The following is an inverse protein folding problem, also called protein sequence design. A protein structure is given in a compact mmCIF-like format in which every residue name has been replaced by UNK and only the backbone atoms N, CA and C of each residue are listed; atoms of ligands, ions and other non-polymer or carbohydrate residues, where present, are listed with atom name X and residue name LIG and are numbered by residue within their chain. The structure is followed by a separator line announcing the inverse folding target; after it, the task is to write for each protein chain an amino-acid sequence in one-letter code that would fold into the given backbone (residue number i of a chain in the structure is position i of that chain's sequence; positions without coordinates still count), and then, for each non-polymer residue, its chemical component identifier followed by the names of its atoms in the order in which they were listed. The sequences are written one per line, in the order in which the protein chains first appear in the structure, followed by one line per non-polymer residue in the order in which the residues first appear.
data_IF_650889905299
#
_entry.id   IF_650889905299
#
_cell.length_a   1.000
_cell.length_b   1.000
_cell.length_c   1.000
_cell.angle_alpha   90.00
_cell.angle_beta   90.00
_cell.angle_gamma   90.00
#
_symmetry.space_group_name_H-M   'P 1'
#
loop_
_entity.id
_entity.type
_entity.pdbx_description
1 polymer ?
#
# COMPACT_ATOMS: atom_id res chain seq x y z
N UNK A 1 -34.10 -6.02 48.20
CA UNK A 1 -32.04 -5.99 48.31
C UNK A 1 -32.29 -7.07 47.08
N UNK A 2 -31.95 -6.76 45.99
CA UNK A 2 -31.59 -7.30 45.02
C UNK A 2 -29.70 -7.46 45.06
N UNK A 3 -28.84 -8.81 45.10
CA UNK A 3 -27.61 -8.78 44.93
C UNK A 3 -27.55 -8.61 43.21
N UNK A 4 -26.63 -7.82 43.05
CA UNK A 4 -26.12 -7.47 41.39
C UNK A 4 -24.86 -8.97 41.47
N UNK A 5 -24.86 -9.72 40.78
CA UNK A 5 -23.87 -10.59 40.32
C UNK A 5 -23.32 -10.36 38.96
N UNK A 6 -22.13 -9.96 38.95
CA UNK A 6 -21.20 -9.29 37.89
C UNK A 6 -20.36 -10.81 37.63
N UNK A 7 -21.16 -11.16 36.08
CA UNK A 7 -20.58 -12.21 35.84
C UNK A 7 -19.17 -11.83 34.58
N UNK A 8 -18.01 -10.96 35.16
CA UNK A 8 -16.97 -11.00 34.79
C UNK A 8 -16.52 -11.97 33.59
N UNK A 9 -17.33 -12.56 32.68
CA UNK A 9 -16.90 -13.44 31.74
C UNK A 9 -15.45 -12.83 31.29
N UNK A 10 -14.38 -13.17 31.95
CA UNK A 10 -12.63 -12.73 31.69
C UNK A 10 -12.66 -14.25 30.26
N UNK A 11 -12.69 -13.76 29.03
CA UNK A 11 -12.46 -14.75 27.58
C UNK A 11 -11.07 -14.55 28.18
N UNK A 12 -10.27 -16.37 28.68
CA UNK A 12 -9.06 -16.52 28.59
C UNK A 12 -8.45 -16.36 26.76
N UNK A 13 -7.55 -15.35 27.04
CA UNK A 13 -6.71 -15.40 25.46
C UNK A 13 -6.03 -16.21 25.79
N UNK A 14 -6.18 -17.65 25.63
CA UNK A 14 -5.18 -18.68 25.15
C UNK A 14 -4.22 -18.23 24.29
N UNK A 15 -3.15 -17.54 24.67
CA UNK A 15 -1.59 -17.60 23.73
C UNK A 15 -1.27 -18.68 23.61
N UNK A 16 -1.41 -18.91 22.38
CA UNK A 16 -0.49 -19.56 21.62
C UNK A 16 0.87 -19.47 21.60
N UNK A 17 1.28 -20.47 21.59
CA UNK A 17 3.12 -20.68 21.52
C UNK A 17 3.63 -20.54 20.50
N UNK A 18 4.82 -19.50 20.00
CA UNK A 18 4.97 -19.05 18.96
C UNK A 18 5.58 -20.39 18.10
N UNK A 19 5.07 -20.27 17.18
CA UNK A 19 5.60 -21.64 15.89
C UNK A 19 6.99 -21.99 16.24
N UNK A 20 7.20 -23.46 16.32
CA UNK A 20 8.84 -23.34 15.99
C UNK A 20 9.08 -23.56 14.64
N UNK A 21 10.76 -23.14 14.69
CA UNK A 21 10.97 -23.61 12.80
C UNK A 21 10.91 -24.86 12.57
N UNK A 22 10.50 -25.36 11.06
CA UNK A 22 10.72 -26.21 10.47
C UNK A 22 11.65 -26.27 9.21
N UNK A 23 12.26 -27.32 8.96
CA UNK A 23 12.70 -27.72 7.51
C UNK A 23 12.10 -27.43 6.64
N UNK A 24 12.61 -27.24 5.15
CA UNK A 24 12.27 -27.38 4.34
C UNK A 24 11.27 -28.91 4.39
N UNK A 25 11.77 -29.86 4.65
CA UNK A 25 11.44 -31.28 4.65
C UNK A 25 10.13 -31.20 5.64
N UNK A 26 10.12 -30.51 6.63
CA UNK A 26 9.11 -30.51 7.66
C UNK A 26 7.62 -29.68 7.06
N UNK A 27 8.29 -28.82 6.55
CA UNK A 27 7.20 -27.76 5.93
C UNK A 27 6.11 -28.43 4.32
N UNK A 28 7.03 -29.48 3.67
CA UNK A 28 6.68 -29.67 2.54
C UNK A 28 5.32 -31.10 3.25
N UNK A 29 6.26 -32.04 4.73
CA UNK A 29 5.43 -33.05 4.79
C UNK A 29 3.95 -32.17 5.11
N UNK A 30 3.58 -30.88 5.91
CA UNK A 30 2.88 -30.26 6.78
C UNK A 30 1.88 -29.61 6.01
N UNK A 31 2.25 -29.23 4.38
CA UNK A 31 1.74 -29.26 2.88
C UNK A 31 0.70 -30.38 2.54
N UNK A 32 1.45 -31.45 2.52
CA UNK A 32 0.67 -33.03 2.25
C UNK A 32 -0.05 -33.31 3.22
N UNK A 33 0.45 -33.25 4.92
CA UNK A 33 -0.66 -33.01 5.80
C UNK A 33 -2.27 -32.54 6.04
N UNK A 34 -1.95 -31.35 5.16
CA UNK A 34 -3.39 -30.76 4.76
C UNK A 34 -4.28 -30.82 3.42
N UNK A 35 -3.09 -31.88 2.42
CA UNK A 35 -3.96 -32.62 1.39
C UNK A 35 -3.54 -31.97 0.33
N UNK A 36 -2.32 -31.10 0.25
CA UNK A 36 -1.78 -30.76 -0.99
C UNK A 36 -1.12 -31.68 -1.74
N UNK A 37 -1.37 -32.09 -2.93
CA UNK A 37 -0.35 -32.48 -4.10
C UNK A 37 0.71 -31.95 -4.14
N UNK A 38 1.92 -32.74 -4.03
CA UNK A 38 3.22 -32.46 -4.02
C UNK A 38 3.91 -33.55 -5.32
N UNK A 39 4.36 -33.45 -6.59
CA UNK A 39 4.29 -34.23 -7.10
C UNK A 39 6.54 -34.52 -7.54
N UNK A 40 6.77 -33.49 -6.87
CA UNK A 40 8.20 -32.94 -6.97
C UNK A 40 8.62 -32.76 -5.72
N UNK A 41 9.45 -33.17 -4.87
CA UNK A 41 10.47 -32.55 -3.36
C UNK A 41 10.96 -31.27 -3.72
N UNK A 42 11.88 -31.86 -4.84
CA UNK A 42 13.26 -30.85 -4.94
C UNK A 42 12.83 -29.48 -5.54
N UNK A 43 11.45 -29.78 -6.51
CA UNK A 43 11.00 -28.13 -7.16
C UNK A 43 10.32 -27.78 -5.70
N UNK A 44 9.69 -28.13 -5.07
CA UNK A 44 8.47 -27.98 -3.68
C UNK A 44 9.80 -26.62 -2.86
N UNK A 45 10.98 -27.69 -2.56
CA UNK A 45 12.02 -27.37 -1.86
C UNK A 45 12.56 -25.89 -2.37
N UNK A 46 12.68 -26.05 -3.42
CA UNK A 46 13.25 -24.91 -4.40
C UNK A 46 12.52 -23.76 -4.68
N UNK A 47 11.26 -24.10 -4.44
CA UNK A 47 10.13 -22.79 -4.21
C UNK A 47 10.01 -22.07 -2.95
N UNK A 48 10.16 -23.67 -1.32
CA UNK A 48 9.93 -22.71 -0.57
C UNK A 48 11.14 -21.42 -0.12
N UNK A 49 12.15 -22.09 -0.73
CA UNK A 49 13.96 -21.66 -0.24
C UNK A 49 13.75 -20.21 -0.52
N UNK A 50 12.89 -20.29 -2.40
CA UNK A 50 12.85 -18.69 -2.76
C UNK A 50 11.91 -17.98 -2.76
N UNK A 51 10.94 -18.72 -2.17
CA UNK A 51 9.38 -17.72 -1.63
C UNK A 51 9.31 -18.00 0.02
N UNK A 52 9.52 -18.87 0.28
CA UNK A 52 9.38 -19.01 2.13
C UNK A 52 8.17 -19.58 2.24
N UNK A 53 8.09 -19.87 3.35
CA UNK A 53 6.47 -21.03 3.50
C UNK A 53 5.55 -20.08 3.86
N UNK A 54 5.56 -19.10 4.75
CA UNK A 54 4.76 -18.07 5.27
C UNK A 54 4.08 -17.38 4.01
N UNK A 55 4.98 -16.45 3.11
CA UNK A 55 4.40 -16.19 2.11
C UNK A 55 3.61 -16.62 1.06
N UNK A 56 4.01 -18.23 1.03
CA UNK A 56 3.40 -18.88 0.43
C UNK A 56 2.29 -19.51 0.50
N UNK A 57 2.15 -19.27 1.73
CA UNK A 57 1.02 -19.87 2.61
C UNK A 57 0.02 -18.74 2.43
N UNK A 58 -0.31 -17.57 2.14
CA UNK A 58 -1.45 -16.65 1.50
C UNK A 58 -2.49 -17.05 0.68
N UNK A 59 -1.29 -18.01 -0.47
CA UNK A 59 -1.73 -18.16 -1.68
C UNK A 59 -2.68 -18.81 -1.49
N UNK A 60 -2.62 -20.36 -0.41
CA UNK A 60 -3.07 -21.21 -0.43
C UNK A 60 -4.26 -21.35 0.56
N UNK A 61 -4.88 -19.73 1.01
CA UNK A 61 -5.66 -19.27 2.03
C UNK A 61 -7.15 -19.57 1.10
N UNK A 62 -7.29 -18.97 -0.09
CA UNK A 62 -8.51 -19.28 -0.77
C UNK A 62 -8.84 -21.01 -1.11
N UNK A 63 -7.86 -21.63 -0.38
CA UNK A 63 -8.62 -23.36 -0.84
C UNK A 63 -8.29 -23.86 0.29
N UNK A 64 -8.00 -23.46 1.79
CA UNK A 64 -8.39 -23.91 2.76
C UNK A 64 -9.63 -23.81 3.49
N UNK A 65 -10.07 -25.34 3.48
CA UNK A 65 -11.43 -25.78 4.61
C UNK A 65 -11.66 -25.17 5.78
N UNK A 66 -12.73 -25.28 6.18
CA UNK A 66 -12.78 -25.26 7.88
C UNK A 66 -12.10 -25.72 9.13
N UNK A 67 -12.12 -27.53 8.56
CA UNK A 67 -11.43 -28.15 9.41
C UNK A 67 -9.65 -27.88 8.72
N UNK A 68 -9.37 -26.72 8.31
CA UNK A 68 -7.86 -26.68 8.04
C UNK A 68 -7.30 -27.70 7.19
N UNK A 69 -8.02 -28.44 6.09
CA UNK A 69 -7.46 -28.75 5.46
C UNK A 69 -7.45 -28.26 3.69
N UNK A 70 -6.50 -28.67 2.65
CA UNK A 70 -7.08 -27.53 1.25
C UNK A 70 -8.46 -28.76 0.37
N UNK A 71 -8.82 -28.09 -0.17
CA UNK A 71 -9.64 -28.61 -1.35
C UNK A 71 -8.92 -29.64 -2.61
N UNK A 72 -9.50 -30.81 -2.34
CA UNK A 72 -9.50 -31.87 -3.20
C UNK A 72 -8.65 -31.04 -4.64
N UNK A 73 -7.42 -32.39 -5.11
CA UNK A 73 -6.97 -31.56 -6.00
C UNK A 73 -5.77 -30.67 -6.14
N UNK A 74 -5.71 -30.02 -4.87
CA UNK A 74 -5.07 -29.08 -4.95
C UNK A 74 -3.45 -29.18 -5.05
N UNK A 75 -2.92 -28.91 -5.89
CA UNK A 75 -1.49 -29.09 -6.32
C UNK A 75 -0.41 -27.89 -6.04
N UNK A 76 0.68 -28.33 -5.65
CA UNK A 76 1.83 -26.97 -5.15
C UNK A 76 2.09 -26.18 -6.84
N UNK A 77 1.71 -26.50 -7.35
CA UNK A 77 2.24 -26.13 -8.86
C UNK A 77 1.37 -24.76 -9.24
N UNK A 78 -0.22 -25.21 -8.79
CA UNK A 78 -1.42 -24.79 -9.06
C UNK A 78 -1.00 -22.92 -8.52
N UNK A 79 -0.92 -23.27 -6.93
CA UNK A 79 -0.57 -22.69 -6.21
C UNK A 79 0.25 -21.59 -6.48
N UNK A 80 1.62 -22.15 -6.99
CA UNK A 80 3.26 -21.29 -7.51
C UNK A 80 2.84 -20.31 -8.68
N UNK A 81 2.10 -21.12 -9.37
CA UNK A 81 1.27 -20.25 -10.83
C UNK A 81 0.39 -19.29 -10.72
N UNK A 82 -0.36 -18.83 -9.30
CA UNK A 82 -0.90 -18.16 -8.89
C UNK A 82 0.20 -16.92 -8.37
N UNK A 83 0.60 -17.27 -7.59
CA UNK A 83 1.68 -16.65 -6.88
C UNK A 83 2.46 -15.62 -8.00
N UNK A 84 3.08 -16.08 -9.20
CA UNK A 84 3.75 -15.83 -10.08
C UNK A 84 3.06 -15.13 -10.82
N UNK A 85 1.43 -15.38 -10.97
CA UNK A 85 0.23 -14.30 -11.69
C UNK A 85 0.23 -13.01 -11.14
N UNK A 86 0.25 -13.22 -9.43
CA UNK A 86 0.33 -12.21 -8.55
C UNK A 86 1.70 -11.46 -8.73
N UNK A 87 2.97 -11.68 -8.77
CA UNK A 87 4.15 -11.63 -8.72
C UNK A 87 3.71 -10.58 -10.31
N UNK A 88 3.48 -11.02 -11.14
CA UNK A 88 3.61 -10.37 -12.79
C UNK A 88 2.65 -9.30 -12.89
N UNK A 89 1.55 -9.28 -12.17
CA UNK A 89 0.21 -8.31 -11.80
C UNK A 89 0.51 -6.82 -11.16
N UNK A 90 1.70 -7.37 -9.95
CA UNK A 90 2.19 -6.16 -9.30
C UNK A 90 3.13 -5.45 -10.40
N UNK A 91 3.71 -6.29 -10.88
CA UNK A 91 4.66 -5.62 -11.91
C UNK A 91 4.43 -4.66 -12.67
N UNK A 92 3.22 -4.96 -13.17
CA UNK A 92 2.26 -4.33 -14.66
C UNK A 92 1.68 -3.01 -13.88
N UNK A 93 1.27 -3.53 -12.50
CA UNK A 93 0.30 -2.22 -12.08
C UNK A 93 1.92 -1.07 -11.30
N UNK A 94 2.44 -1.33 -10.99
CA UNK A 94 3.71 -0.91 -10.08
C UNK A 94 3.85 0.19 -11.40
N UNK A 95 4.46 -0.06 -12.54
CA UNK A 95 4.75 0.41 -13.89
C UNK A 95 3.95 1.64 -14.02
N UNK A 96 2.26 1.21 -14.22
CA UNK A 96 1.40 2.43 -14.60
C UNK A 96 0.90 3.41 -13.69
N UNK A 97 1.38 2.80 -12.04
CA UNK A 97 1.08 4.22 -11.23
C UNK A 97 2.41 4.59 -11.13
N UNK A 98 3.73 4.12 -11.71
CA UNK A 98 4.93 5.07 -11.80
C UNK A 98 4.38 6.18 -12.61
N UNK A 99 4.05 6.05 -13.60
CA UNK A 99 3.40 7.06 -14.81
C UNK A 99 2.62 8.49 -14.03
N UNK A 100 1.71 7.60 -13.53
CA UNK A 100 0.91 8.30 -12.46
C UNK A 100 1.55 9.13 -11.64
N UNK A 101 2.18 8.96 -10.71
CA UNK A 101 3.10 9.40 -9.68
C UNK A 101 4.10 10.48 -9.77
N UNK A 102 4.46 10.40 -11.36
CA UNK A 102 5.51 11.36 -12.03
C UNK A 102 4.78 12.41 -12.14
N UNK A 103 3.88 12.04 -13.18
CA UNK A 103 3.32 12.78 -13.94
C UNK A 103 2.26 13.76 -12.86
N UNK A 104 1.59 13.36 -11.99
CA UNK A 104 1.14 13.97 -10.54
C UNK A 104 2.14 15.34 -9.96
N UNK A 105 3.13 14.36 -9.27
CA UNK A 105 4.15 15.63 -9.07
C UNK A 105 4.38 16.45 -9.64
N UNK A 106 4.66 16.36 -11.04
CA UNK A 106 5.25 17.44 -11.91
C UNK A 106 4.27 18.48 -12.03
N UNK A 107 2.82 18.24 -12.29
CA UNK A 107 1.47 18.84 -12.50
C UNK A 107 0.97 20.18 -11.40
N UNK A 108 1.46 18.93 -10.20
CA UNK A 108 1.25 19.56 -8.53
C UNK A 108 1.98 20.88 -8.38
N UNK A 109 3.28 20.69 -8.23
CA UNK A 109 4.91 21.57 -8.11
C UNK A 109 4.54 22.85 -9.35
N UNK A 110 4.42 21.99 -10.42
CA UNK A 110 4.00 23.41 -11.32
C UNK A 110 2.72 24.04 -11.08
N UNK A 111 2.01 23.71 -10.73
CA UNK A 111 -0.05 24.55 -10.69
C UNK A 111 0.50 25.47 -9.04
N UNK A 112 0.90 24.62 -8.42
CA UNK A 112 0.70 25.43 -6.89
C UNK A 112 1.92 26.41 -6.95
N UNK A 113 3.02 26.47 -7.40
CA UNK A 113 4.16 27.24 -7.25
C UNK A 113 4.11 28.40 -8.67
N UNK A 114 2.65 28.03 -9.91
CA UNK A 114 2.68 29.55 -10.29
C UNK A 114 1.62 30.31 -9.52
N UNK A 115 1.05 30.10 -8.63
CA UNK A 115 0.00 30.51 -8.04
C UNK A 115 0.43 30.93 -6.90
N UNK A 116 1.19 29.94 -6.21
CA UNK A 116 1.75 30.69 -4.50
C UNK A 116 3.24 30.86 -4.74
N UNK A 117 4.15 30.78 -5.78
CA UNK A 117 5.18 31.35 -5.74
C UNK A 117 6.18 29.74 -4.90
N UNK A 118 7.52 29.75 -5.36
CA UNK A 118 8.23 28.52 -5.42
C UNK A 118 8.26 28.03 -3.56
N UNK A 119 8.13 28.73 -2.51
CA UNK A 119 7.45 28.50 -1.50
C UNK A 119 6.34 28.80 -0.80
N UNK A 120 5.49 29.26 -1.73
CA UNK A 120 4.16 29.02 -1.15
C UNK A 120 3.53 27.74 -0.61
N UNK A 121 4.30 26.46 -0.96
CA UNK A 121 3.68 25.52 0.11
C UNK A 121 3.78 25.08 1.84
N UNK A 122 5.34 26.19 2.12
CA UNK A 122 5.22 26.71 3.57
C UNK A 122 3.89 27.83 4.12
N UNK A 123 3.11 28.17 3.60
CA UNK A 123 2.17 28.72 3.90
C UNK A 123 0.59 28.61 3.92
N UNK A 124 0.49 28.35 5.06
CA UNK A 124 -1.24 27.62 5.53
C UNK A 124 -2.32 28.12 5.05
N UNK A 125 -1.95 29.28 4.39
CA UNK A 125 -2.89 30.18 3.79
C UNK A 125 -3.56 29.86 1.86
N UNK A 126 -2.51 29.12 1.52
CA UNK A 126 -2.34 28.00 0.18
C UNK A 126 -3.03 26.75 0.22
N UNK A 127 -3.33 26.55 1.36
CA UNK A 127 -4.18 25.22 1.74
C UNK A 127 -6.16 25.85 2.14
N UNK A 128 -6.28 24.28 2.63
CA UNK A 128 -8.16 24.30 2.88
C UNK A 128 -7.25 24.59 4.43
N UNK A 129 -8.83 24.54 5.41
CA UNK A 129 -8.42 24.65 6.46
C UNK A 129 -8.50 23.33 7.43
N UNK A 130 -8.34 22.44 6.76
CA UNK A 130 -8.02 20.98 7.32
C UNK A 130 -6.95 20.98 7.33
N UNK A 131 -5.93 21.71 6.25
CA UNK A 131 -4.03 21.29 6.23
C UNK A 131 -3.53 21.71 7.66
N UNK A 132 -2.78 20.54 8.02
CA UNK A 132 -2.17 20.03 8.94
C UNK A 132 -0.67 20.94 8.72
N UNK A 133 -0.61 21.87 8.80
CA UNK A 133 1.16 22.16 8.52
C UNK A 133 2.18 21.51 9.35
N UNK A 134 1.88 21.46 10.48
CA UNK A 134 2.69 20.73 11.55
C UNK A 134 3.50 19.68 11.33
N UNK A 135 2.27 18.99 10.94
CA UNK A 135 2.66 17.52 10.27
C UNK A 135 3.37 17.61 8.62
N UNK A 136 2.87 17.81 8.31
CA UNK A 136 3.74 18.27 6.69
C UNK A 136 4.48 18.52 6.76
N UNK A 137 4.85 19.83 7.82
CA UNK A 137 6.63 20.27 7.69
C UNK A 137 7.31 18.84 7.76
N UNK A 138 6.87 18.31 9.51
CA UNK A 138 7.56 17.54 9.79
C UNK A 138 7.86 16.32 9.04
N UNK A 139 7.01 15.99 8.28
CA UNK A 139 7.03 14.90 6.80
C UNK A 139 8.08 15.33 5.75
N UNK A 140 8.10 17.13 5.56
CA UNK A 140 9.14 17.33 4.90
C UNK A 140 10.69 17.32 5.55
N UNK A 141 10.72 17.77 6.62
CA UNK A 141 12.06 18.02 7.36
C UNK A 141 12.49 16.26 7.68
N UNK A 142 11.87 15.54 8.09
CA UNK A 142 12.18 13.64 7.61
C UNK A 142 12.71 13.37 5.96
N UNK A 143 12.20 13.51 5.50
CA UNK A 143 12.41 13.24 3.94
C UNK A 143 13.73 14.00 3.71
N UNK A 144 13.68 15.19 4.08
CA UNK A 144 15.14 15.99 3.48
C UNK A 144 16.30 15.49 4.52
N UNK A 145 16.53 15.15 5.96
CA UNK A 145 17.42 14.47 6.82
C UNK A 145 17.41 12.84 6.42
N UNK A 146 16.65 12.17 5.46
CA UNK A 146 16.71 11.42 4.99
C UNK A 146 17.28 10.74 3.89
N UNK A 147 17.03 11.87 3.20
CA UNK A 147 17.99 12.14 1.75
C UNK A 147 19.13 12.77 1.77
N UNK A 148 19.98 13.87 3.16
CA UNK A 148 20.54 14.72 2.91
C UNK A 148 22.08 14.41 2.25
N UNK A 149 22.33 13.09 2.01
CA UNK A 149 23.82 12.63 1.03
C UNK A 149 23.55 12.36 -0.27
N UNK A 150 21.89 13.17 -1.10
CA UNK A 150 21.40 13.11 -2.47
C UNK A 150 22.03 14.59 -2.64
N UNK A 151 22.61 14.48 -3.81
CA UNK A 151 23.21 15.66 -4.51
C UNK A 151 22.24 16.89 -4.76
N UNK A 152 21.20 16.50 -4.85
CA UNK A 152 20.67 18.24 -5.05
C UNK A 152 19.76 18.90 -3.41
N UNK A 153 19.38 17.58 -3.03
CA UNK A 153 19.59 17.97 -1.33
C UNK A 153 20.26 18.43 -0.47
N UNK A 154 21.61 18.08 -0.95
CA UNK A 154 22.93 19.02 -0.57
C UNK A 154 23.35 19.96 -0.62
N UNK A 155 23.01 19.89 -1.85
CA UNK A 155 23.08 21.42 -2.78
C UNK A 155 22.32 22.32 -2.35
N UNK A 156 21.24 22.35 -2.18
CA UNK A 156 20.08 23.07 -1.56
C UNK A 156 20.54 23.84 -0.19
N UNK A 157 21.31 22.73 0.92
CA UNK A 157 21.38 22.62 2.26
C UNK A 157 22.42 24.05 2.15
N UNK A 158 23.72 23.93 1.52
CA UNK A 158 24.69 24.52 1.20
C UNK A 158 24.95 25.97 0.31
N UNK A 159 24.04 26.00 -0.77
CA UNK A 159 23.53 27.14 -1.13
C UNK A 159 22.39 27.94 -1.47
N UNK A 160 21.42 27.82 -0.50
CA UNK A 160 20.43 27.75 -0.87
C UNK A 160 19.56 27.75 0.98
N UNK A 161 20.13 27.96 2.14
CA UNK A 161 20.07 28.13 3.35
C UNK A 161 19.08 27.17 3.87
N UNK A 162 19.19 25.84 2.81
CA UNK A 162 18.14 24.90 3.59
C UNK A 162 16.91 25.53 2.36
N UNK A 163 16.43 26.32 1.75
CA UNK A 163 15.49 26.64 0.84
C UNK A 163 15.27 25.98 -0.21
N UNK A 164 13.65 24.84 -0.23
CA UNK A 164 13.71 23.76 -1.23
C UNK A 164 12.28 24.97 -1.86
N UNK A 165 12.59 25.28 -3.41
CA UNK A 165 11.62 25.26 -4.06
C UNK A 165 10.56 23.97 -3.80
N UNK A 166 9.05 24.31 -4.27
CA UNK A 166 8.30 23.35 -4.33
C UNK A 166 8.73 22.04 -5.66
N UNK A 167 9.27 22.82 -6.55
CA UNK A 167 9.61 21.65 -7.83
C UNK A 167 10.92 20.66 -7.56
N UNK A 168 11.27 21.22 -6.68
CA UNK A 168 12.98 20.35 -5.74
C UNK A 168 12.04 19.24 -4.75
N UNK A 169 11.73 19.79 -3.95
CA UNK A 169 11.26 19.05 -2.87
C UNK A 169 10.08 18.07 -2.88
N UNK A 170 9.15 18.34 -4.16
CA UNK A 170 8.34 16.91 -4.38
C UNK A 170 9.31 16.11 -4.65
N UNK A 171 10.15 16.18 -5.23
CA UNK A 171 10.78 14.99 -5.57
C UNK A 171 11.28 14.12 -4.58
N UNK A 172 11.29 14.59 -3.12
CA UNK A 172 11.06 13.50 -2.23
C UNK A 172 9.77 13.12 -1.41
N UNK A 173 9.18 14.08 -2.06
CA UNK A 173 7.37 12.97 -1.69
C UNK A 173 7.35 11.68 -2.33
N UNK A 174 7.04 11.09 -1.41
CA UNK A 174 5.69 9.75 -1.61
C UNK A 174 4.59 10.06 -2.18
N UNK A 175 4.33 9.04 -2.80
CA UNK A 175 2.95 9.36 -3.12
C UNK A 175 1.52 9.60 -2.43
N UNK A 176 1.95 9.34 -1.26
CA UNK A 176 1.10 9.35 0.05
C UNK A 176 0.84 11.07 0.55
N UNK A 177 1.79 11.14 0.49
CA UNK A 177 2.32 12.66 0.00
C UNK A 177 1.95 13.61 -0.62
N UNK A 178 1.89 12.99 -1.77
CA UNK A 178 1.29 13.77 -3.13
C UNK A 178 0.23 13.54 -3.10
N UNK A 179 -0.59 12.76 -2.28
CA UNK A 179 -1.68 12.51 -2.60
C UNK A 179 -2.69 13.63 -1.36
N UNK A 180 -2.08 13.73 0.15
CA UNK A 180 -2.31 14.86 1.13
C UNK A 180 -2.02 15.75 0.31
N UNK A 181 -0.85 16.26 -0.29
CA UNK A 181 -1.09 17.28 -0.66
C UNK A 181 -2.44 18.25 -2.01
N UNK A 182 -2.59 17.21 -2.81
CA UNK A 182 -4.13 17.40 -3.35
C UNK A 182 -5.01 17.50 -2.89
N UNK A 183 -5.49 16.62 -1.61
CA UNK A 183 -6.67 16.82 -0.85
C UNK A 183 -6.24 17.78 -0.25
N UNK A 184 -5.28 18.83 0.54
CA UNK A 184 -5.28 19.67 1.28
C UNK A 184 -5.52 21.23 0.58
N UNK A 185 -5.43 20.95 -1.00
CA UNK A 185 -5.69 22.20 -1.61
C UNK A 185 -6.78 22.64 -1.44
N UNK A 186 -6.83 23.60 -1.58
CA UNK A 186 -8.46 24.74 -1.83
C UNK A 186 -9.71 23.96 -2.65
N UNK A 187 -10.68 24.38 -2.29
CA UNK A 187 -11.69 23.78 -3.20
C UNK A 187 -11.57 24.38 -4.69
N UNK A 188 -11.08 25.74 -4.64
CA UNK A 188 -11.29 26.18 -5.79
C UNK A 188 -10.08 25.79 -6.88
N UNK A 189 -8.81 25.43 -6.00
CA UNK A 189 -7.94 24.75 -6.78
C UNK A 189 -7.93 23.52 -7.06
N UNK A 190 -8.32 22.94 -6.58
CA UNK A 190 -9.01 21.24 -6.77
C UNK A 190 -9.83 21.40 -8.04
N UNK A 191 -10.93 22.36 -8.46
CA UNK A 191 -11.34 22.30 -9.30
C UNK A 191 -10.77 22.93 -10.71
N UNK A 192 -9.68 23.96 -10.57
CA UNK A 192 -9.15 24.53 -11.44
C UNK A 192 -7.61 23.42 -12.18
N UNK A 193 -7.19 22.55 -11.27
CA UNK A 193 -6.32 21.71 -11.21
C UNK A 193 -7.10 20.08 -12.16
N UNK A 194 -7.87 19.74 -11.69
CA UNK A 194 -8.73 18.56 -11.78
C UNK A 194 -10.28 18.38 -12.49
N UNK A 195 -10.36 19.74 -12.73
CA UNK A 195 -11.96 19.89 -13.95
C UNK A 195 -13.15 19.27 -12.48
N UNK A 196 -14.40 18.90 -13.91
CA UNK A 196 -15.21 18.24 -13.00
C UNK A 196 -15.00 16.94 -12.14
N UNK A 197 -13.71 16.56 -12.08
CA UNK A 197 -13.50 15.19 -11.48
C UNK A 197 -13.20 15.54 -10.18
N UNK A 198 -12.53 16.81 -9.44
CA UNK A 198 -12.07 17.35 -8.80
C UNK A 198 -12.62 16.77 -7.19
N UNK A 199 -13.37 16.18 -6.92
CA UNK A 199 -13.76 15.22 -5.56
C UNK A 199 -13.26 14.06 -5.45
N UNK A 200 -13.77 13.39 -7.03
CA UNK A 200 -13.29 12.46 -7.42
C UNK A 200 -11.54 12.01 -7.20
N UNK A 201 -10.69 12.63 -7.84
CA UNK A 201 -9.48 12.64 -7.90
C UNK A 201 -9.15 12.18 -6.00
N UNK A 202 -9.61 13.08 -5.15
CA UNK A 202 -9.40 12.69 -3.63
C UNK A 202 -9.46 11.31 -3.59
N UNK A 203 -10.00 10.38 -3.70
CA UNK A 203 -10.18 9.10 -3.71
C UNK A 203 -9.32 8.19 -4.55
N UNK A 204 -9.38 8.48 -5.94
CA UNK A 204 -8.87 7.74 -6.41
C UNK A 204 -7.05 7.39 -6.58
N UNK A 205 -6.19 9.14 -5.86
CA UNK A 205 -5.19 8.96 -5.66
C UNK A 205 -4.73 7.98 -4.62
N UNK A 206 -5.80 8.24 -3.26
CA UNK A 206 -5.63 7.22 -2.15
C UNK A 206 -5.90 5.84 -2.59
N UNK A 207 -6.73 5.61 -3.67
CA UNK A 207 -6.82 4.01 -4.22
C UNK A 207 -4.85 3.84 -4.80
N UNK A 208 -5.01 4.71 -5.58
CA UNK A 208 -3.38 4.81 -6.39
C UNK A 208 -1.86 4.50 -4.93
N UNK A 209 -2.05 4.99 -3.98
CA UNK A 209 -1.27 5.52 -2.87
C UNK A 209 -1.15 3.68 -2.48
N UNK A 210 -2.42 3.44 -2.11
CA UNK A 210 -2.56 2.40 -1.38
C UNK A 210 -1.90 0.71 -2.11
N UNK A 211 -2.60 0.80 -3.30
CA UNK A 211 -2.25 0.08 -4.58
C UNK A 211 -0.30 -0.04 -4.61
N UNK A 212 -0.27 1.28 -4.90
CA UNK A 212 1.06 1.38 -5.39
C UNK A 212 2.16 0.78 -4.27
N UNK A 213 1.81 1.17 -2.64
CA UNK A 213 2.43 0.69 -1.44
C UNK A 213 2.38 -0.85 -1.42
N UNK A 214 1.05 -1.12 -1.95
CA UNK A 214 1.10 -3.15 -2.16
C UNK A 214 2.26 -3.46 -2.87
N UNK A 215 2.27 -3.25 -4.15
CA UNK A 215 3.15 -3.59 -4.98
C UNK A 215 4.52 -3.08 -4.71
N UNK A 216 4.88 -2.14 -4.16
CA UNK A 216 6.48 -1.78 -3.68
C UNK A 216 6.82 -2.60 -2.87
N UNK A 217 5.99 -3.20 -1.81
CA UNK A 217 5.83 -4.16 -0.88
C UNK A 217 5.89 -5.42 -0.85
N UNK A 218 5.82 -5.50 -1.87
CA UNK A 218 5.04 -7.57 -2.70
C UNK A 218 4.38 -7.58 -1.67
N UNK A 219 3.76 -6.59 -1.78
CA UNK A 219 2.03 -7.38 -0.91
C UNK A 219 0.79 -8.09 -1.73
N UNK A 220 0.51 -9.31 -1.54
CA UNK A 220 -0.52 -9.79 -1.99
C UNK A 220 -1.87 -8.89 -2.61
N UNK A 221 -1.88 -9.62 -4.26
CA UNK A 221 -2.90 -8.45 -4.83
C UNK A 221 -4.25 -9.43 -4.65
N UNK A 222 -4.11 -11.05 -5.22
CA UNK A 222 -5.07 -12.17 -5.15
C UNK A 222 -5.83 -12.15 -4.33
N UNK A 223 -7.13 -12.24 -4.58
CA UNK A 223 -8.07 -12.44 -3.08
C UNK A 223 -7.81 -11.63 -1.99
N UNK A 224 -7.18 -10.06 -2.65
CA UNK A 224 -6.82 -9.17 -1.23
C UNK A 224 -8.04 -8.20 -1.96
N UNK A 225 -9.10 -8.36 -0.40
CA UNK A 225 -10.53 -7.25 -0.45
C UNK A 225 -9.19 -5.87 -0.07
N UNK A 226 -9.91 -4.56 -0.62
CA UNK A 226 -9.35 -3.35 -0.63
C UNK A 226 -10.11 -2.36 0.15
N UNK A 227 -9.70 -1.90 0.84
CA UNK A 227 -10.63 -0.94 1.75
C UNK A 227 -10.41 0.54 1.10
N UNK A 228 -9.71 1.03 0.63
CA UNK A 228 -10.07 2.35 -0.33
C UNK A 228 -10.73 2.09 -1.48
N UNK A 229 -11.22 2.53 -1.51
CA UNK A 229 -12.74 2.50 -3.13
C UNK A 229 -12.74 4.13 -3.85
N UNK A 230 -12.71 3.34 -4.85
CA UNK A 230 -12.91 4.88 -6.04
C UNK A 230 -14.03 5.17 -6.09
N UNK A 231 -14.48 6.69 -5.65
CA UNK A 231 -15.53 7.42 -5.68
C UNK A 231 -15.97 7.81 -7.24
N UNK A 232 -17.28 7.65 -7.78
CA UNK A 232 -17.56 7.99 -9.37
C UNK A 232 -18.09 7.05 -10.17
N UNK A 233 -17.50 5.94 -9.20
CA UNK A 233 -17.93 4.66 -10.60
C UNK A 233 -18.84 4.02 -10.07
N UNK A 234 -20.21 3.84 -10.43
CA UNK A 234 -21.18 3.11 -10.05
C UNK A 234 -21.06 1.31 -10.55
N UNK A 235 -20.37 0.34 -9.54
CA UNK A 235 -20.70 -1.09 -10.07
C UNK A 235 -22.14 -1.17 -10.25
N UNK A 236 -22.82 -1.60 -11.64
CA UNK A 236 -23.90 -2.29 -11.91
C UNK A 236 -24.61 -3.27 -10.69
N UNK A 237 -25.24 -3.47 -10.27
CA UNK A 237 -26.23 -4.16 -9.53
C UNK A 237 -25.93 -5.87 -10.09
N UNK A 238 -25.64 -6.21 -11.24
CA UNK A 238 -25.18 -7.37 -11.89
C UNK A 238 -23.71 -7.89 -11.57
N UNK A 239 -22.72 -7.00 -11.54
CA UNK A 239 -21.39 -6.72 -11.33
C UNK A 239 -21.30 -7.09 -9.65
N UNK A 240 -22.47 -6.82 -8.63
CA UNK A 240 -22.01 -6.93 -7.54
C UNK A 240 -22.10 -8.08 -7.04
N UNK A 241 -23.03 -8.97 -7.83
CA UNK A 241 -23.71 -10.33 -7.40
C UNK A 241 -22.20 -11.50 -7.65
N UNK A 242 -21.19 -11.04 -8.27
CA UNK A 242 -20.39 -12.05 -9.11
C UNK A 242 -18.79 -12.35 -8.00
#
# INVERSE_FOLDING_TARGET
MCPRGDIFLLGRFYMSEVKQHLTYQEQIEKLRSRGCIINNDTLCEKILENTGYYRLSAYFLPFKTEIGKYKENLTLERVYHIYEFDRKLRDLLFTAIEVIEVSLRSRLSYFHSKKYGPLGYLDESSFNPKHDAVKFNDNINREIENNKKVLFVKHHIEHYEGKFPLWVICELFTFGMLSYFYNDLTTADKKEFAGAQYKEMVSWLRCCTDLRNICAHYGRLYFRIFTAMPSGFSISDAEKRR
#
